data_IF_421272252567
#
_entry.id   IF_421272252567
#
_cell.length_a   1.000
_cell.length_b   1.000
_cell.length_c   1.000
_cell.angle_alpha   90.00
_cell.angle_beta   90.00
_cell.angle_gamma   90.00
#
_symmetry.space_group_name_H-M   'P 1'
#
loop_
_entity.id
_entity.type
_entity.pdbx_description
1 polymer ?
#
# COMPACT_ATOMS: atom_id res chain seq x y z
N UNK A 1 -9.36 7.96 -7.18
CA UNK A 1 -10.37 9.16 -7.73
C UNK A 1 -9.55 10.00 -6.93
N UNK A 2 -9.16 11.35 -7.91
CA UNK A 2 -8.22 12.57 -7.99
C UNK A 2 -9.58 13.63 -8.06
N UNK A 3 -10.23 14.00 -6.53
CA UNK A 3 -10.77 14.54 -6.06
C UNK A 3 -10.12 16.10 -5.65
N UNK A 4 -10.21 16.82 -7.17
CA UNK A 4 -9.54 18.17 -6.86
C UNK A 4 -10.26 18.73 -5.42
N UNK A 5 -10.08 18.44 -4.38
CA UNK A 5 -10.48 19.79 -3.54
C UNK A 5 -9.17 20.79 -2.88
N UNK A 6 -9.92 21.82 -2.54
CA UNK A 6 -9.19 22.34 -1.51
C UNK A 6 -9.03 21.76 -0.11
N UNK A 7 -9.61 20.74 -0.10
CA UNK A 7 -9.05 19.71 1.32
C UNK A 7 -8.11 19.02 0.86
N UNK A 8 -6.93 18.99 1.93
CA UNK A 8 -5.80 18.66 1.22
C UNK A 8 -6.30 16.88 1.82
N UNK A 9 -5.73 15.99 2.82
CA UNK A 9 -5.47 14.80 3.40
C UNK A 9 -7.27 14.91 3.84
N UNK A 10 -7.96 13.79 3.60
CA UNK A 10 -9.26 13.54 4.41
C UNK A 10 -9.13 12.16 4.84
N UNK A 11 -9.47 12.23 6.20
CA UNK A 11 -9.65 10.87 6.92
C UNK A 11 -11.26 10.89 7.35
N UNK A 12 -11.64 9.56 7.16
CA UNK A 12 -12.46 8.77 7.83
C UNK A 12 -13.22 7.84 8.61
N UNK A 13 -13.53 8.41 9.33
CA UNK A 13 -13.60 7.22 10.65
C UNK A 13 -14.91 6.59 11.11
N UNK A 14 -15.37 5.25 10.50
CA UNK A 14 -16.70 4.81 11.31
C UNK A 14 -16.76 2.89 11.44
N UNK A 15 -18.19 2.49 12.28
CA UNK A 15 -18.06 1.28 11.85
C UNK A 15 -18.65 1.08 10.45
N UNK A 16 -17.73 0.12 9.62
CA UNK A 16 -17.86 -0.61 8.50
C UNK A 16 -19.04 -1.74 8.61
N UNK A 17 -19.08 -2.29 9.56
CA UNK A 17 -19.08 -3.51 9.41
C UNK A 17 -20.62 -3.57 10.97
N UNK A 18 -20.89 -4.13 11.32
CA UNK A 18 -21.91 -4.80 12.12
C UNK A 18 -23.45 -4.76 12.17
N UNK A 19 -24.13 -5.14 12.88
CA UNK A 19 -25.51 -5.15 12.63
C UNK A 19 -26.38 -3.47 12.28
N UNK A 20 -26.00 -2.78 13.40
CA UNK A 20 -26.74 -1.32 13.10
C UNK A 20 -25.85 -0.84 11.45
N UNK A 21 -24.48 -0.70 11.29
CA UNK A 21 -24.35 0.03 10.35
C UNK A 21 -25.25 -0.86 8.73
N UNK A 22 -24.18 -1.97 9.14
CA UNK A 22 -25.33 -2.94 7.66
C UNK A 22 -26.80 -2.37 7.49
N UNK A 23 -27.74 -2.52 8.94
CA UNK A 23 -29.35 -2.22 8.93
C UNK A 23 -29.41 -0.68 8.13
N UNK A 24 -28.46 0.29 8.30
CA UNK A 24 -28.62 1.62 8.13
C UNK A 24 -28.33 1.91 6.59
N UNK A 25 -27.54 1.10 6.14
CA UNK A 25 -27.07 0.90 4.47
C UNK A 25 -28.13 0.30 3.86
N UNK A 26 -28.27 -0.64 4.19
CA UNK A 26 -29.36 -1.45 3.54
C UNK A 26 -31.01 -0.77 3.28
N UNK A 27 -31.79 -0.25 4.76
CA UNK A 27 -32.26 1.07 4.71
C UNK A 27 -32.35 2.22 3.97
N UNK A 28 -30.85 3.12 3.85
CA UNK A 28 -31.02 3.92 2.81
C UNK A 28 -30.91 3.72 1.13
N UNK A 29 -30.22 2.88 1.10
CA UNK A 29 -30.25 2.11 -0.43
C UNK A 29 -32.12 1.81 -0.39
N UNK A 30 -32.83 1.53 -0.04
CA UNK A 30 -34.40 0.82 0.27
C UNK A 30 -35.26 2.30 -0.31
N UNK A 31 -35.09 3.69 0.79
CA UNK A 31 -35.59 4.59 0.69
C UNK A 31 -34.90 5.38 -0.72
N UNK A 32 -33.75 5.01 -0.70
CA UNK A 32 -33.27 5.88 -2.30
C UNK A 32 -34.09 5.10 -3.67
N UNK A 33 -34.28 3.68 -3.62
CA UNK A 33 -34.89 2.81 -4.26
C UNK A 33 -36.81 3.57 -4.89
N UNK A 34 -36.72 3.89 -3.59
CA UNK A 34 -38.33 4.06 -3.22
C UNK A 34 -38.71 5.48 -4.25
N UNK A 35 -37.77 6.21 -3.40
CA UNK A 35 -37.63 7.72 -4.30
C UNK A 35 -37.70 7.93 -5.50
N UNK A 36 -37.26 6.72 -6.18
CA UNK A 36 -36.37 6.89 -7.63
C UNK A 36 -37.12 5.80 -8.69
N UNK A 37 -38.23 5.23 -8.05
CA UNK A 37 -38.85 4.39 -8.34
C UNK A 37 -39.59 4.51 -9.75
N UNK A 38 -39.35 4.28 -11.06
CA UNK A 38 -39.54 4.28 -12.59
C UNK A 38 -38.71 5.17 -12.75
N UNK A 39 -37.72 5.63 -12.18
CA UNK A 39 -36.34 6.11 -12.99
C UNK A 39 -35.16 5.58 -13.17
N UNK A 40 -34.37 4.78 -14.29
CA UNK A 40 -33.20 4.54 -13.99
C UNK A 40 -32.37 5.37 -14.12
N UNK A 41 -31.45 5.57 -13.23
CA UNK A 41 -30.21 6.46 -13.42
C UNK A 41 -29.44 6.15 -14.70
N UNK A 42 -29.12 6.03 -15.70
CA UNK A 42 -28.39 5.16 -16.78
C UNK A 42 -26.78 5.36 -15.70
N UNK A 43 -26.12 4.44 -15.59
CA UNK A 43 -24.52 4.15 -15.09
C UNK A 43 -23.63 4.18 -16.42
N UNK A 44 -23.36 5.03 -17.31
CA UNK A 44 -22.52 5.04 -17.98
C UNK A 44 -20.60 5.12 -18.09
N UNK A 45 -20.77 3.51 -18.53
CA UNK A 45 -18.89 3.27 -18.28
C UNK A 45 -18.37 4.10 -19.21
N UNK A 46 -17.38 4.41 -19.53
CA UNK A 46 -16.47 4.85 -20.55
C UNK A 46 -16.24 3.61 -21.08
N UNK A 47 -16.29 3.58 -22.46
CA UNK A 47 -15.46 2.43 -23.11
C UNK A 47 -14.06 2.37 -23.44
N UNK A 48 -13.48 3.68 -23.18
CA UNK A 48 -12.29 4.16 -23.21
C UNK A 48 -10.98 2.86 -22.37
N UNK A 49 -10.25 2.39 -22.72
CA UNK A 49 -9.10 1.54 -22.39
C UNK A 49 -7.92 2.77 -21.82
N UNK A 50 -7.92 2.18 -20.35
CA UNK A 50 -6.74 3.08 -19.56
C UNK A 50 -5.06 2.05 -19.66
N UNK A 51 -4.65 2.65 -20.09
CA UNK A 51 -3.16 1.46 -20.14
C UNK A 51 -2.86 1.97 -18.52
N UNK A 52 -2.92 0.65 -17.96
CA UNK A 52 -1.85 0.55 -16.86
C UNK A 52 -0.67 0.87 -16.67
N UNK A 53 -0.36 1.73 -15.70
CA UNK A 53 1.42 1.37 -15.52
C UNK A 53 2.00 0.20 -14.97
N UNK A 54 3.10 0.38 -15.16
CA UNK A 54 3.35 -1.28 -15.24
C UNK A 54 3.77 -0.84 -12.79
N UNK A 55 3.48 -1.92 -12.14
CA UNK A 55 4.18 -1.69 -10.98
C UNK A 55 5.21 -1.44 -10.60
N UNK A 56 6.13 -2.11 -11.61
CA UNK A 56 7.56 -2.26 -11.34
C UNK A 56 8.01 -0.72 -11.43
N UNK A 57 7.40 0.10 -12.37
CA UNK A 57 8.13 1.46 -12.47
C UNK A 57 7.90 2.47 -11.10
N UNK A 58 7.25 1.96 -10.49
CA UNK A 58 6.76 3.04 -9.40
C UNK A 58 7.91 2.74 -8.03
N UNK A 59 8.62 4.15 -7.71
CA UNK A 59 9.21 4.34 -6.56
C UNK A 59 8.61 3.99 -4.91
N UNK A 60 9.28 3.44 -4.35
CA UNK A 60 9.09 2.77 -2.85
C UNK A 60 10.54 3.30 -2.24
N UNK A 61 10.26 2.82 -0.68
CA UNK A 61 11.33 3.03 -0.19
C UNK A 61 10.55 1.30 0.33
N UNK A 62 11.87 0.81 1.13
CA UNK A 62 11.02 -0.50 1.43
C UNK A 62 12.09 -1.01 2.69
N UNK A 63 10.88 -1.29 4.10
CA UNK A 63 11.34 -1.71 5.44
C UNK A 63 11.99 -3.47 5.18
N UNK A 64 12.87 -4.09 5.06
CA UNK A 64 13.22 -5.18 5.03
C UNK A 64 13.74 -5.70 6.29
N UNK A 65 13.43 -6.90 6.84
CA UNK A 65 13.92 -7.57 7.77
C UNK A 65 14.47 -8.93 7.56
N UNK A 66 15.67 -9.37 7.99
CA UNK A 66 16.61 -10.12 7.60
C UNK A 66 17.15 -11.20 8.51
N UNK A 67 17.70 -12.19 8.80
CA UNK A 67 18.29 -13.09 9.70
C UNK A 67 19.52 -12.54 9.65
N UNK A 68 20.25 -12.29 11.08
CA UNK A 68 21.38 -11.88 11.20
C UNK A 68 22.46 -12.02 10.83
N UNK A 69 22.32 -13.23 10.36
CA UNK A 69 23.73 -13.87 9.71
C UNK A 69 24.18 -13.20 8.59
N UNK A 70 22.82 -11.85 7.62
CA UNK A 70 23.21 -11.26 6.68
C UNK A 70 24.47 -10.14 7.38
N UNK A 71 25.14 -9.94 6.52
CA UNK A 71 26.23 -8.38 6.87
C UNK A 71 25.62 -7.60 6.52
N UNK A 72 26.17 -6.28 7.34
CA UNK A 72 25.60 -4.83 7.01
C UNK A 72 25.90 -4.66 5.63
N UNK A 73 27.43 -5.13 5.34
CA UNK A 73 28.30 -4.87 3.99
C UNK A 73 27.90 -5.35 2.49
N UNK A 74 27.09 -6.56 3.24
CA UNK A 74 26.57 -7.22 1.68
C UNK A 74 25.22 -6.26 1.45
N UNK A 75 24.49 -6.21 2.75
CA UNK A 75 23.26 -4.93 2.36
C UNK A 75 23.13 -4.07 1.56
N UNK A 76 24.27 -3.29 1.93
CA UNK A 76 24.29 -1.60 1.56
C UNK A 76 25.66 -1.94 0.67
N UNK A 77 26.15 -3.06 -0.49
CA UNK A 77 26.94 -3.73 -1.66
C UNK A 77 24.75 -3.20 -2.04
N UNK A 78 24.27 -3.79 -1.79
CA UNK A 78 22.91 -4.65 -2.77
C UNK A 78 22.49 -3.10 -2.81
N UNK A 79 21.89 -2.62 -1.62
CA UNK A 79 21.09 -1.30 -1.78
C UNK A 79 21.91 0.31 -1.56
N UNK A 80 22.61 0.29 -1.43
CA UNK A 80 23.32 1.25 -0.91
C UNK A 80 23.19 1.94 0.41
N UNK A 81 23.52 3.23 0.58
CA UNK A 81 23.13 3.65 2.01
C UNK A 81 21.66 3.63 2.75
N UNK A 82 21.28 2.31 3.30
CA UNK A 82 20.30 1.79 3.81
C UNK A 82 19.95 2.57 5.25
N UNK A 83 18.75 3.08 6.00
CA UNK A 83 19.05 3.02 7.61
C UNK A 83 18.50 2.13 8.60
N UNK A 84 19.36 1.52 9.01
CA UNK A 84 18.92 0.58 9.90
C UNK A 84 18.18 0.89 10.97
N UNK A 85 17.45 0.07 11.60
CA UNK A 85 15.53 0.11 12.37
C UNK A 85 16.74 -0.92 13.66
N UNK A 86 16.67 -0.59 14.41
CA UNK A 86 16.56 -1.20 15.88
C UNK A 86 15.80 -1.41 16.88
N UNK A 87 15.72 -2.59 17.46
CA UNK A 87 14.14 -2.84 18.79
C UNK A 87 15.08 -3.78 19.74
N UNK A 88 14.68 -3.31 20.58
CA UNK A 88 15.77 -3.89 21.31
C UNK A 88 15.13 -5.10 21.98
N UNK A 89 13.98 -5.70 22.05
CA UNK A 89 13.29 -6.55 22.04
C UNK A 89 13.39 -7.48 20.91
N UNK A 90 13.79 -7.64 19.73
CA UNK A 90 13.98 -8.17 18.49
C UNK A 90 15.83 -8.40 18.53
N UNK A 91 15.81 -10.10 18.37
CA UNK A 91 17.09 -10.38 18.23
C UNK A 91 17.24 -11.38 17.13
N UNK A 92 18.43 -11.56 16.58
CA UNK A 92 18.34 -12.38 15.57
C UNK A 92 18.14 -11.98 14.25
N UNK A 93 18.16 -11.02 14.29
CA UNK A 93 17.38 -10.33 13.06
C UNK A 93 17.91 -8.38 12.22
N UNK A 94 18.35 -8.30 11.45
CA UNK A 94 18.36 -7.13 11.03
C UNK A 94 17.39 -6.04 10.19
N UNK A 95 16.59 -5.62 10.34
CA UNK A 95 16.05 -4.58 9.91
C UNK A 95 16.81 -3.19 9.24
N UNK A 96 16.44 -2.46 8.10
CA UNK A 96 16.74 -1.44 7.70
C UNK A 96 15.28 -1.37 6.66
N UNK A 97 15.67 0.05 6.29
CA UNK A 97 14.91 0.69 5.25
C UNK A 97 15.68 1.33 4.31
N UNK A 98 15.55 0.87 3.32
CA UNK A 98 16.14 1.28 1.80
C UNK A 98 16.03 2.89 1.24
N UNK A 99 16.96 2.90 0.09
CA UNK A 99 16.87 4.57 0.02
C UNK A 99 15.41 4.43 -1.38
N UNK A 100 14.79 5.55 -1.79
CA UNK A 100 14.08 5.31 -2.72
C UNK A 100 14.33 4.75 -4.01
N UNK A 101 14.20 3.96 -5.01
CA UNK A 101 14.16 2.83 -5.84
C UNK A 101 13.01 2.25 -5.81
N UNK A 102 12.91 2.02 -7.49
CA UNK A 102 11.96 1.12 -8.37
C UNK A 102 11.61 0.22 -7.50
N UNK A 103 10.60 -0.42 -7.32
CA UNK A 103 9.98 -1.82 -7.55
C UNK A 103 10.74 -2.61 -8.10
N UNK A 104 10.78 -2.50 -9.37
CA UNK A 104 11.10 -3.75 -10.21
C UNK A 104 13.13 -3.91 -9.69
N UNK A 105 13.32 -2.43 -9.45
CA UNK A 105 15.10 -2.46 -8.48
C UNK A 105 15.06 -3.32 -7.65
N UNK A 106 14.37 -3.25 -6.54
CA UNK A 106 14.06 -3.93 -5.40
C UNK A 106 13.93 -5.18 -5.37
N UNK A 107 13.05 -5.65 -6.42
CA UNK A 107 12.92 -7.45 -6.97
C UNK A 107 14.39 -7.81 -7.75
N UNK A 108 14.97 -7.13 -8.00
CA UNK A 108 16.14 -7.26 -9.01
C UNK A 108 17.25 -7.71 -7.33
N UNK A 109 17.39 -6.74 -6.94
CA UNK A 109 18.43 -7.24 -5.83
C UNK A 109 17.88 -7.82 -4.63
N UNK A 110 16.50 -8.04 -4.05
CA UNK A 110 16.31 -8.93 -2.90
C UNK A 110 16.69 -10.51 -3.22
N UNK A 111 16.40 -10.78 -4.94
CA UNK A 111 16.73 -12.20 -5.28
C UNK A 111 17.78 -13.02 -4.61
N UNK A 112 19.09 -11.85 -4.29
CA UNK A 112 20.38 -12.76 -4.15
C UNK A 112 20.84 -12.50 -2.89
N UNK A 113 19.28 -12.80 -1.70
CA UNK A 113 19.30 -12.82 -0.49
C UNK A 113 18.42 -13.69 0.00
N UNK A 114 18.48 -15.20 1.10
CA UNK A 114 17.51 -16.64 0.85
C UNK A 114 17.07 -15.63 2.35
N UNK A 115 17.83 -14.89 3.38
CA UNK A 115 17.87 -15.07 4.42
C UNK A 115 16.58 -13.91 4.74
N UNK A 116 15.87 -13.52 3.26
CA UNK A 116 14.77 -12.45 3.81
C UNK A 116 13.58 -13.43 4.55
N UNK A 117 13.00 -12.21 5.85
CA UNK A 117 12.00 -12.81 6.82
C UNK A 117 10.93 -12.15 6.09
N UNK A 118 10.39 -10.82 6.15
CA UNK A 118 9.55 -10.18 5.64
C UNK A 118 9.68 -8.66 4.83
N UNK A 119 8.74 -8.72 3.77
CA UNK A 119 9.06 -6.67 3.38
C UNK A 119 7.87 -5.76 3.41
N UNK A 120 8.21 -4.58 3.83
CA UNK A 120 6.59 -3.75 3.73
C UNK A 120 7.24 -2.57 3.05
N UNK A 121 6.39 -2.24 1.99
CA UNK A 121 6.69 -1.52 1.13
C UNK A 121 6.03 0.04 1.81
N UNK A 122 6.61 0.91 1.52
CA UNK A 122 6.62 2.31 2.25
C UNK A 122 6.27 3.86 1.64
N UNK A 123 5.65 4.59 1.49
CA UNK A 123 5.53 5.49 0.66
C UNK A 123 6.50 6.45 1.32
N UNK A 124 7.45 6.70 0.66
CA UNK A 124 8.01 8.23 0.47
C UNK A 124 6.99 9.52 0.70
N UNK A 125 7.78 9.98 1.59
CA UNK A 125 7.28 11.69 2.24
C UNK A 125 7.73 12.67 1.19
#
# INVERSE_FOLDING_TARGET
>A
TLFRSMVDDLMFYGRGAGKLPTASAVTADVVEAARNLGNTLPILWSQDKLELASTGEFKHQFFVRMKEETSREEIEKAFGKVSYVTWEDVKGEVAFVTPLMKEKEYQQKIKAFETVISMIRMNAK
#
